data_IF_675994304980
#
_entry.id   IF_675994304980
#
_cell.length_a   1.000
_cell.length_b   1.000
_cell.length_c   1.000
_cell.angle_alpha   90.00
_cell.angle_beta   90.00
_cell.angle_gamma   90.00
#
_symmetry.space_group_name_H-M   'P 1'
#
loop_
_entity.id
_entity.type
_entity.pdbx_description
1 polymer ?
#
# COMPACT_ATOMS: atom_id res chain seq x y z
N UNK A 1 -35.00 -2.35 3.53
CA UNK A 1 -34.02 -2.90 4.18
C UNK A 1 -32.98 -2.78 2.97
N UNK A 2 -32.01 -1.43 3.40
CA UNK A 2 -31.00 -1.10 2.75
C UNK A 2 -29.76 -2.23 2.28
N UNK A 3 -30.13 -3.28 1.82
CA UNK A 3 -28.92 -3.73 1.40
C UNK A 3 -27.27 -3.58 -0.09
N UNK A 4 -26.42 -3.28 0.52
CA UNK A 4 -25.87 -3.23 -1.07
C UNK A 4 -25.14 -4.56 -1.47
N UNK A 5 -25.04 -4.95 -2.78
CA UNK A 5 -24.40 -5.82 -3.57
C UNK A 5 -23.40 -6.88 -2.94
N UNK A 6 -23.07 -7.63 -3.30
CA UNK A 6 -22.25 -8.93 -2.30
C UNK A 6 -20.98 -8.59 -2.85
N UNK A 7 -20.90 -8.32 -4.22
CA UNK A 7 -19.56 -7.79 -4.62
C UNK A 7 -18.67 -6.91 -4.20
N UNK A 8 -19.47 -5.95 -3.51
CA UNK A 8 -18.74 -5.35 -2.55
C UNK A 8 -18.55 -5.18 -0.95
N UNK A 9 -18.22 -6.32 -0.54
CA UNK A 9 -18.45 -7.19 0.41
C UNK A 9 -17.21 -6.73 1.53
N UNK A 10 -16.01 -6.73 0.31
CA UNK A 10 -15.05 -6.76 0.37
C UNK A 10 -14.18 -5.49 0.86
N UNK A 11 -14.81 -4.65 -0.12
CA UNK A 11 -13.80 -3.38 0.07
C UNK A 11 -14.76 -2.50 1.26
N UNK A 12 -16.04 -3.03 1.29
CA UNK A 12 -16.76 -2.46 2.40
C UNK A 12 -15.82 -2.59 3.57
N UNK A 13 -16.11 -3.96 3.93
CA UNK A 13 -15.04 -4.41 5.20
C UNK A 13 -13.58 -3.58 5.15
N UNK A 14 -12.94 -3.96 4.06
CA UNK A 14 -11.79 -3.42 4.22
C UNK A 14 -11.62 -2.21 4.73
N UNK A 15 -12.96 -1.00 3.98
CA UNK A 15 -12.64 0.28 4.06
C UNK A 15 -13.08 0.81 5.70
N UNK A 16 -14.42 -0.13 6.61
CA UNK A 16 -14.88 0.01 7.58
C UNK A 16 -13.18 -0.57 8.50
N UNK A 17 -12.93 -1.40 8.75
CA UNK A 17 -11.82 -2.06 9.29
C UNK A 17 -10.91 -1.10 9.53
N UNK A 18 -10.70 -0.37 8.66
CA UNK A 18 -9.08 1.03 7.82
C UNK A 18 -9.93 2.06 8.60
N UNK A 19 -11.42 2.49 8.66
CA UNK A 19 -11.69 3.76 9.29
C UNK A 19 -11.80 3.58 10.75
N UNK A 20 -12.50 2.49 11.24
CA UNK A 20 -12.74 1.93 12.59
C UNK A 20 -11.20 1.99 13.43
N UNK A 21 -9.72 0.95 12.43
CA UNK A 21 -8.48 1.10 13.38
C UNK A 21 -8.19 2.68 13.85
N UNK A 22 -8.14 3.48 12.56
CA UNK A 22 -7.78 4.73 12.60
C UNK A 22 -8.23 5.82 13.66
N UNK A 23 -9.55 5.65 13.84
CA UNK A 23 -10.70 5.84 14.96
C UNK A 23 -10.35 5.62 15.91
N UNK A 24 -10.24 4.45 15.95
CA UNK A 24 -9.65 3.43 17.74
C UNK A 24 -8.60 3.64 18.07
N UNK A 25 -7.65 4.03 17.37
CA UNK A 25 -5.90 4.36 17.51
C UNK A 25 -5.96 5.91 18.31
N UNK A 26 -7.12 7.05 17.58
CA UNK A 26 -7.46 8.26 18.20
C UNK A 26 -8.05 8.09 19.57
N UNK A 27 -9.10 7.20 19.78
CA UNK A 27 -9.32 7.07 20.92
C UNK A 27 -8.43 6.57 22.38
N UNK A 28 -8.25 5.56 21.86
CA UNK A 28 -6.72 5.20 22.72
C UNK A 28 -5.67 6.14 22.91
N UNK A 29 -5.13 6.61 22.33
CA UNK A 29 -4.50 8.06 22.03
C UNK A 29 -4.68 8.74 23.26
N UNK A 30 -6.60 9.68 22.98
CA UNK A 30 -7.14 10.50 24.09
C UNK A 30 -7.07 9.83 25.33
N UNK A 31 -7.23 8.17 25.26
CA UNK A 31 -7.54 7.78 26.46
C UNK A 31 -6.08 7.53 27.34
N UNK A 32 -4.98 7.36 27.12
CA UNK A 32 -3.58 7.26 27.46
C UNK A 32 -3.21 8.76 27.68
N UNK A 33 -3.30 10.11 26.78
CA UNK A 33 -3.42 11.35 27.10
C UNK A 33 -4.01 11.75 28.77
N UNK A 34 -5.31 11.74 28.85
CA UNK A 34 -5.95 11.83 30.09
C UNK A 34 -5.61 11.35 31.11
N UNK A 35 -5.37 9.68 30.65
CA UNK A 35 -5.67 8.57 32.10
C UNK A 35 -6.36 8.00 32.12
N UNK A 36 -7.99 9.16 31.74
CA UNK A 36 -8.70 8.49 32.27
C UNK A 36 -10.12 7.67 31.38
N UNK A 37 -10.55 6.45 32.41
CA UNK A 37 -11.37 5.29 31.26
C UNK A 37 -12.30 5.70 30.87
N UNK A 38 -12.86 6.05 29.59
CA UNK A 38 -14.32 6.05 29.13
C UNK A 38 -15.00 4.98 29.46
N UNK A 39 -16.47 5.42 29.05
CA UNK A 39 -17.19 4.29 29.24
C UNK A 39 -17.98 2.91 28.91
N UNK A 40 -17.62 3.32 27.35
CA UNK A 40 -17.06 2.21 26.83
C UNK A 40 -16.35 1.29 26.80
N UNK A 41 -14.94 1.55 28.03
CA UNK A 41 -13.74 0.61 27.98
C UNK A 41 -14.51 -0.49 29.38
N UNK A 42 -14.03 -1.67 29.16
CA UNK A 42 -14.40 -2.22 30.33
C UNK A 42 -12.69 -1.93 31.01
N UNK A 43 -13.15 -2.16 32.71
CA UNK A 43 -12.36 -1.61 33.68
C UNK A 43 -10.80 -2.06 33.82
N UNK A 44 -11.00 -3.53 33.69
CA UNK A 44 -10.15 -4.61 33.47
C UNK A 44 -8.93 -4.34 32.01
N UNK A 45 -9.89 -3.94 30.90
CA UNK A 45 -9.59 -3.76 29.37
C UNK A 45 -8.64 -2.52 29.43
N UNK A 46 -8.92 -1.34 30.29
CA UNK A 46 -8.28 -0.05 30.71
C UNK A 46 -6.75 -0.65 31.88
N UNK A 47 -6.76 -1.37 32.76
CA UNK A 47 -6.29 -2.09 33.25
C UNK A 47 -4.85 -2.29 33.01
N UNK A 48 -5.38 -3.37 32.02
CA UNK A 48 -3.88 -3.96 30.71
C UNK A 48 -3.51 -3.25 29.92
N UNK A 49 -4.47 -2.67 29.18
CA UNK A 49 -3.68 -0.97 28.66
C UNK A 49 -2.76 -0.28 29.27
N UNK A 50 -3.01 -0.22 30.70
CA UNK A 50 -2.16 0.70 31.52
C UNK A 50 -0.91 0.10 31.42
N UNK A 51 -1.00 -1.50 31.66
CA UNK A 51 -0.22 -2.15 32.33
C UNK A 51 1.08 -1.70 30.76
N UNK A 52 0.61 -2.08 29.89
CA UNK A 52 1.37 -2.38 28.44
C UNK A 52 2.00 -1.06 27.93
N UNK A 53 1.29 -0.05 28.43
CA UNK A 53 1.58 1.27 27.89
C UNK A 53 3.12 1.64 28.69
N UNK A 54 3.15 0.83 30.11
CA UNK A 54 4.32 1.51 30.55
C UNK A 54 5.35 0.11 30.57
N UNK A 55 5.58 -0.73 29.54
CA UNK A 55 6.09 -1.63 29.03
C UNK A 55 7.38 -0.77 28.32
N UNK A 56 8.68 -1.37 28.56
CA UNK A 56 9.75 -0.80 27.49
C UNK A 56 10.11 -0.89 25.93
N UNK A 57 9.02 -2.01 25.63
CA UNK A 57 8.86 -2.05 24.31
C UNK A 57 7.56 -0.90 23.70
N UNK A 58 6.82 -0.89 24.58
CA UNK A 58 5.78 -0.12 23.89
C UNK A 58 6.46 1.43 23.87
N UNK A 59 7.16 1.85 24.76
CA UNK A 59 7.86 3.32 24.89
C UNK A 59 9.07 3.51 23.79
N UNK A 60 10.19 2.30 23.62
CA UNK A 60 10.59 2.22 22.31
C UNK A 60 10.10 2.58 20.95
N UNK A 61 8.97 1.74 21.08
CA UNK A 61 8.17 2.06 19.76
C UNK A 61 7.85 3.04 19.24
N UNK A 62 7.15 3.55 20.52
CA UNK A 62 6.42 5.43 20.85
C UNK A 62 7.66 6.24 20.26
N UNK A 63 8.69 6.24 21.31
CA UNK A 63 9.97 7.13 21.32
C UNK A 63 10.30 7.27 19.71
N UNK A 64 10.74 5.82 19.01
CA UNK A 64 11.09 5.51 17.78
C UNK A 64 10.25 6.39 17.03
N UNK A 65 8.66 6.14 16.96
CA UNK A 65 7.15 7.08 15.60
C UNK A 65 7.92 8.23 16.50
N UNK A 66 7.79 8.81 17.55
CA UNK A 66 8.19 10.59 18.09
C UNK A 66 9.48 10.77 16.95
N UNK A 67 10.63 10.33 16.94
CA UNK A 67 11.80 10.82 16.61
C UNK A 67 11.18 10.91 14.82
N UNK A 68 11.41 10.12 14.77
CA UNK A 68 10.48 9.98 12.86
C UNK A 68 9.80 10.88 12.64
N UNK A 69 8.43 11.22 13.21
CA UNK A 69 7.63 12.10 12.52
C UNK A 69 8.54 13.54 12.88
N UNK A 70 9.62 13.82 14.33
CA UNK A 70 9.62 15.56 14.30
C UNK A 70 11.42 15.07 13.98
N UNK A 71 11.56 14.38 12.79
CA UNK A 71 12.86 14.12 12.17
C UNK A 71 12.51 15.02 10.92
N UNK A 72 13.68 16.14 10.50
CA UNK A 72 13.57 17.13 9.88
C UNK A 72 14.22 16.19 8.41
N UNK A 73 14.26 15.04 8.28
CA UNK A 73 14.79 14.38 7.96
C UNK A 73 13.70 13.34 6.93
N UNK A 74 13.91 12.93 6.04
CA UNK A 74 13.25 11.95 5.21
C UNK A 74 12.10 12.10 4.54
N UNK A 75 11.91 11.38 2.95
CA UNK A 75 11.28 11.47 2.23
C UNK A 75 10.10 12.53 2.01
N UNK A 76 9.15 12.20 3.39
CA UNK A 76 7.69 12.98 3.62
C UNK A 76 8.05 14.55 3.56
N UNK A 77 8.92 14.77 3.60
CA UNK A 77 9.32 16.64 3.53
C UNK A 77 9.00 17.23 2.44
N UNK A 78 8.16 17.92 2.43
CA UNK A 78 7.47 18.56 0.77
C UNK A 78 6.83 20.02 0.98
N UNK A 79 7.27 20.74 -0.37
CA UNK A 79 6.94 22.25 -0.01
C UNK A 79 5.95 22.41 -0.27
N UNK A 80 4.59 21.64 -0.78
CA UNK A 80 3.20 21.76 -1.15
C UNK A 80 2.48 22.59 0.00
N UNK A 81 3.16 22.54 1.14
CA UNK A 81 2.40 23.26 2.11
C UNK A 81 1.14 22.27 2.51
N UNK A 82 -0.19 23.11 2.80
CA UNK A 82 -1.53 22.26 3.17
C UNK A 82 -2.31 21.67 1.97
N UNK A 83 -1.59 21.46 0.90
CA UNK A 83 -2.15 20.64 -0.40
C UNK A 83 -1.66 19.18 -0.71
N UNK A 84 -2.67 18.66 -0.80
CA UNK A 84 -1.73 17.27 -1.00
C UNK A 84 -1.86 17.24 -2.21
N UNK A 85 -0.60 15.74 -2.42
CA UNK A 85 -0.27 15.67 -3.87
C UNK A 85 -1.03 15.71 -5.51
N UNK A 86 -2.03 14.91 -4.90
CA UNK A 86 -2.88 14.84 -5.73
C UNK A 86 -3.99 16.24 -5.85
N UNK A 87 -3.92 17.47 -4.81
CA UNK A 87 -4.24 18.19 -5.40
C UNK A 87 -3.30 19.46 -6.27
N UNK A 88 -2.46 19.32 -5.95
CA UNK A 88 -1.18 19.76 -6.98
C UNK A 88 -0.97 19.27 -8.11
N UNK A 89 -1.34 17.75 -8.65
CA UNK A 89 -0.91 17.24 -9.48
C UNK A 89 -2.32 17.56 -10.37
N UNK A 90 -3.50 17.67 -9.97
CA UNK A 90 -4.39 18.15 -10.83
C UNK A 90 -4.24 20.04 -11.02
N UNK A 91 -3.77 20.42 -10.38
CA UNK A 91 -3.28 21.99 -10.84
C UNK A 91 -2.78 21.90 -11.94
N UNK A 92 -1.45 20.88 -11.84
CA UNK A 92 -0.19 20.68 -12.75
C UNK A 92 -1.15 20.28 -14.62
N UNK A 93 -2.26 19.40 -14.01
CA UNK A 93 -2.82 19.32 -14.91
C UNK A 93 -3.49 20.11 -16.24
N UNK A 94 -4.11 21.12 -15.21
CA UNK A 94 -5.02 22.39 -15.89
C UNK A 94 -3.35 22.91 -16.23
N UNK A 95 -2.31 23.14 -15.68
CA UNK A 95 -1.34 24.37 -15.94
C UNK A 95 -0.73 23.28 -17.68
N UNK A 96 -0.22 22.23 -17.38
CA UNK A 96 0.18 21.85 -18.98
C UNK A 96 -0.99 21.15 -19.49
N UNK A 97 -2.14 20.88 -19.75
CA UNK A 97 -2.60 20.56 -20.64
C UNK A 97 -3.25 19.06 -21.03
N UNK A 98 -2.23 18.65 -19.96
CA UNK A 98 -1.76 16.84 -20.61
C UNK A 98 -1.28 16.74 -18.61
N UNK A 99 -2.00 15.22 -18.77
CA UNK A 99 -1.65 14.26 -17.34
C UNK A 99 0.15 14.33 -17.18
N UNK A 100 -0.13 15.07 -15.79
CA UNK A 100 1.81 14.86 -15.33
C UNK A 100 2.43 13.60 -14.71
N UNK A 101 3.55 13.45 -15.50
CA UNK A 101 4.40 12.17 -14.72
C UNK A 101 4.78 12.26 -13.33
N UNK A 102 4.96 11.25 -12.79
CA UNK A 102 5.08 11.23 -11.36
C UNK A 102 6.69 11.91 -10.68
N UNK A 103 7.46 12.19 -12.36
CA UNK A 103 8.55 12.77 -11.22
C UNK A 103 8.24 14.06 -11.55
N UNK A 104 7.33 14.68 -12.53
CA UNK A 104 7.12 16.16 -12.45
C UNK A 104 6.45 16.48 -11.01
N UNK A 105 5.76 15.84 -10.87
CA UNK A 105 4.82 16.14 -9.77
C UNK A 105 5.51 16.35 -8.29
N UNK A 106 6.35 15.29 -8.66
CA UNK A 106 7.46 14.71 -7.00
C UNK A 106 8.40 16.14 -7.09
N UNK A 107 9.22 16.33 -8.14
CA UNK A 107 9.81 17.59 -8.01
C UNK A 107 9.29 18.84 -8.02
N UNK A 108 7.80 19.24 -8.38
CA UNK A 108 7.25 20.32 -8.04
C UNK A 108 7.23 20.23 -6.32
N UNK A 109 6.89 19.35 -5.58
CA UNK A 109 6.47 18.61 -4.46
C UNK A 109 8.25 18.88 -3.33
N UNK A 110 9.21 18.59 -3.86
CA UNK A 110 9.96 18.43 -2.84
C UNK A 110 11.27 19.37 -3.52
N UNK A 111 11.24 20.20 -4.89
CA UNK A 111 12.04 21.36 -4.30
C UNK A 111 11.87 22.74 -3.70
N UNK A 112 12.29 23.25 -3.57
CA UNK A 112 12.42 24.80 -2.02
C UNK A 112 11.73 25.64 -3.48
N UNK A 113 10.51 26.17 -3.15
CA UNK A 113 10.63 27.60 -4.05
C UNK A 113 11.76 28.46 -4.62
N UNK A 114 12.04 28.75 -5.28
CA UNK A 114 12.87 29.66 -6.08
C UNK A 114 12.42 30.97 -5.77
N UNK A 115 13.61 31.78 -5.56
CA UNK A 115 13.11 33.79 -5.52
C UNK A 115 13.50 33.89 -6.59
N UNK A 116 14.52 33.24 -7.81
CA UNK A 116 14.60 33.41 -9.21
C UNK A 116 14.41 32.33 -10.06
N UNK A 117 13.66 33.14 -11.18
CA UNK A 117 13.57 31.61 -12.10
C UNK A 117 15.13 30.92 -12.59
N UNK A 118 16.19 31.86 -12.55
CA UNK A 118 17.17 31.18 -12.76
C UNK A 118 18.53 30.71 -11.54
N UNK A 119 17.74 30.45 -10.79
CA UNK A 119 18.26 29.71 -9.59
C UNK A 119 18.48 28.40 -9.27
N UNK A 120 19.46 28.15 -8.82
CA UNK A 120 19.15 26.09 -9.14
C UNK A 120 17.94 25.28 -8.05
N UNK A 121 17.63 24.56 -8.86
CA UNK A 121 16.57 23.80 -7.83
C UNK A 121 17.37 22.86 -6.73
N UNK A 122 17.12 23.20 -5.28
CA UNK A 122 17.61 23.43 -4.01
C UNK A 122 16.46 22.44 -3.56
N UNK A 123 16.87 20.93 -3.90
CA UNK A 123 15.99 19.67 -2.72
C UNK A 123 15.79 20.33 -0.90
N UNK A 124 14.30 19.47 -0.49
CA UNK A 124 13.92 19.61 0.55
C UNK A 124 14.95 18.88 1.39
N UNK A 125 15.11 17.76 0.83
CA UNK A 125 16.14 16.39 1.52
C UNK A 125 17.17 15.95 0.11
N UNK A 126 18.04 15.67 0.86
CA UNK A 126 19.12 14.37 -0.10
C UNK A 126 18.65 13.26 -0.25
N UNK A 127 18.19 12.47 0.41
CA UNK A 127 17.47 11.37 0.38
C UNK A 127 16.32 11.51 -1.22
N UNK A 128 15.35 12.57 -1.32
CA UNK A 128 14.74 13.18 -1.99
C UNK A 128 15.23 13.09 -3.66
N UNK A 129 16.71 13.66 -3.45
CA UNK A 129 16.86 14.01 -4.76
C UNK A 129 17.88 12.99 -5.41
N UNK A 130 18.23 11.97 -4.28
CA UNK A 130 18.84 10.66 -4.37
C UNK A 130 17.64 10.21 -5.11
N UNK A 131 16.37 9.71 -5.12
CA UNK A 131 15.59 8.97 -5.17
C UNK A 131 14.94 9.18 -6.84
N UNK A 132 15.15 10.56 -7.17
CA UNK A 132 14.45 11.86 -8.44
C UNK A 132 15.77 11.36 -9.31
N UNK A 133 16.92 11.10 -9.12
CA UNK A 133 17.80 10.78 -9.55
C UNK A 133 18.35 9.45 -10.50
N UNK A 134 17.95 8.92 -9.03
CA UNK A 134 17.61 7.15 -9.50
C UNK A 134 16.62 7.06 -10.46
N UNK A 135 14.93 7.56 -10.32
CA UNK A 135 14.39 7.28 -11.85
C UNK A 135 15.04 7.82 -13.30
N UNK A 136 15.69 9.00 -12.94
CA UNK A 136 15.89 9.68 -14.01
C UNK A 136 17.04 8.37 -14.97
N UNK A 137 17.98 8.50 -13.56
CA UNK A 137 19.03 7.16 -14.45
C UNK A 137 18.52 5.86 -14.41
N UNK A 138 17.71 5.25 -14.29
CA UNK A 138 17.13 4.18 -14.56
C UNK A 138 16.30 4.37 -15.93
N UNK A 139 15.34 5.40 -16.14
CA UNK A 139 15.03 5.99 -17.77
C UNK A 139 16.15 6.33 -18.55
N UNK A 140 17.10 6.61 -18.37
CA UNK A 140 18.36 6.51 -19.26
C UNK A 140 19.09 4.96 -19.56
N UNK A 141 19.21 4.41 -19.07
CA UNK A 141 19.50 2.98 -19.29
C UNK A 141 18.82 1.82 -19.77
N UNK A 142 17.34 2.07 -19.50
CA UNK A 142 16.48 1.29 -19.63
C UNK A 142 15.14 1.65 -20.76
N UNK A 143 15.17 2.73 -21.25
CA UNK A 143 14.26 3.45 -21.93
C UNK A 143 15.31 3.65 -23.09
N UNK A 144 14.88 3.47 -24.84
CA UNK A 144 15.33 3.66 -25.64
C UNK A 144 14.88 5.73 -25.84
N UNK A 145 15.86 6.46 -26.15
CA UNK A 145 15.59 7.51 -26.30
C UNK A 145 14.43 7.91 -27.23
N UNK A 146 13.72 6.76 -28.09
CA UNK A 146 13.14 6.84 -28.93
C UNK A 146 11.84 6.51 -28.19
N UNK A 147 11.77 5.94 -26.34
CA UNK A 147 10.04 5.62 -26.19
C UNK A 147 9.74 6.97 -25.41
N UNK A 148 8.47 7.30 -25.19
CA UNK A 148 7.90 8.43 -24.86
C UNK A 148 7.61 7.99 -22.98
N UNK A 149 8.19 8.60 -22.42
CA UNK A 149 7.47 8.32 -20.56
C UNK A 149 6.23 8.64 -20.64
N UNK A 150 5.56 7.71 -21.51
CA UNK A 150 4.19 8.02 -20.56
C UNK A 150 3.69 8.11 -18.96
N UNK A 151 2.69 8.88 -18.87
CA UNK A 151 1.73 8.63 -17.39
C UNK A 151 2.02 7.15 -16.89
N UNK A 152 1.50 6.41 -17.41
CA UNK A 152 1.37 4.97 -16.92
C UNK A 152 2.78 4.27 -16.89
N UNK A 153 3.59 4.33 -17.82
CA UNK A 153 4.69 3.81 -17.83
C UNK A 153 5.93 4.68 -16.58
N UNK A 154 5.91 5.76 -16.63
CA UNK A 154 6.40 6.56 -15.28
C UNK A 154 6.05 6.18 -13.88
N UNK A 155 4.29 5.98 -13.88
CA UNK A 155 3.70 5.27 -12.64
C UNK A 155 4.21 3.98 -12.75
N UNK A 156 4.44 2.79 -13.39
CA UNK A 156 4.98 1.54 -13.47
C UNK A 156 6.32 1.96 -12.59
N UNK A 157 7.39 2.46 -12.92
CA UNK A 157 8.65 2.23 -12.98
C UNK A 157 9.24 3.33 -11.78
N UNK A 158 8.29 4.30 -11.56
CA UNK A 158 7.97 4.99 -9.94
C UNK A 158 7.73 4.06 -8.79
N UNK A 159 6.82 3.60 -9.10
CA UNK A 159 5.77 2.22 -8.08
C UNK A 159 7.07 0.42 -7.94
N UNK A 160 7.95 0.45 -9.03
CA UNK A 160 9.22 -0.67 -8.62
C UNK A 160 10.25 0.06 -8.05
N UNK A 161 10.82 1.08 -8.92
CA UNK A 161 11.84 1.18 -8.21
C UNK A 161 12.17 2.24 -7.36
N UNK A 162 11.24 2.90 -7.08
CA UNK A 162 11.00 4.40 -6.76
C UNK A 162 10.20 3.88 -4.85
N UNK A 163 9.27 3.50 -5.29
CA UNK A 163 8.01 2.85 -3.91
C UNK A 163 8.17 2.33 -3.07
N UNK A 164 9.19 1.24 -3.20
CA UNK A 164 9.60 0.00 -2.74
C UNK A 164 10.72 0.41 -1.75
N UNK A 165 11.19 1.54 -1.57
CA UNK A 165 11.39 2.16 -0.01
C UNK A 165 10.82 2.82 0.92
N UNK A 166 10.65 2.21 2.14
CA UNK A 166 9.72 2.35 2.81
C UNK A 166 9.88 4.12 3.15
N UNK A 167 8.47 4.69 3.08
CA UNK A 167 8.47 5.94 3.17
C UNK A 167 8.35 7.59 2.41
N UNK A 168 8.26 6.78 0.79
CA UNK A 168 8.45 8.02 0.04
C UNK A 168 6.74 8.14 -0.26
N UNK A 169 5.77 8.68 0.59
CA UNK A 169 4.30 8.59 -0.05
C UNK A 169 4.07 9.32 -1.20
N UNK A 170 3.74 8.98 -2.09
CA UNK A 170 3.08 9.35 -3.65
C UNK A 170 1.67 9.33 -3.19
N UNK A 171 1.21 10.35 -2.31
CA UNK A 171 0.28 10.52 -1.92
C UNK A 171 -0.81 10.50 -2.83
N UNK A 172 -0.76 10.04 -4.16
CA UNK A 172 -1.74 10.38 -5.15
C UNK A 172 -2.03 8.45 -5.35
N UNK A 173 -1.43 7.57 -4.65
CA UNK A 173 -2.07 6.15 -4.81
C UNK A 173 -2.94 5.77 -3.70
N UNK A 174 -3.00 6.75 -2.53
CA UNK A 174 -4.35 6.67 -1.79
C UNK A 174 -5.59 7.23 -1.96
N UNK A 175 -5.95 7.64 -3.02
CA UNK A 175 -7.05 8.42 -3.69
C UNK A 175 -7.68 7.80 -4.85
N UNK A 176 -6.84 6.93 -5.53
CA UNK A 176 -7.57 6.52 -6.66
C UNK A 176 -7.62 5.04 -6.81
N UNK A 177 -8.59 3.94 -6.06
CA UNK A 177 -9.20 3.20 -6.17
C UNK A 177 -10.88 3.41 -6.59
N UNK A 178 -10.95 3.87 -7.53
CA UNK A 178 -12.20 4.05 -8.60
C UNK A 178 -12.68 2.41 -8.80
N UNK A 179 -14.09 2.90 -8.40
CA UNK A 179 -14.88 1.65 -8.23
C UNK A 179 -14.39 0.93 -9.67
N UNK A 180 -14.20 1.09 -10.80
CA UNK A 180 -14.15 0.41 -12.11
C UNK A 180 -13.24 -0.18 -11.93
N UNK A 181 -11.73 0.12 -11.43
CA UNK A 181 -11.20 -0.52 -11.10
C UNK A 181 -10.57 -2.05 -9.84
N UNK A 182 -11.61 -1.73 -9.03
CA UNK A 182 -11.88 -2.39 -7.79
C UNK A 182 -12.76 -3.53 -8.64
N UNK A 183 -13.75 -3.21 -9.41
CA UNK A 183 -14.75 -4.22 -9.81
C UNK A 183 -13.74 -5.48 -10.85
N UNK A 184 -12.70 -4.57 -11.36
CA UNK A 184 -11.72 -5.36 -12.81
C UNK A 184 -10.80 -6.48 -11.62
N UNK A 185 -10.30 -5.67 -10.80
CA UNK A 185 -9.74 -6.45 -9.35
C UNK A 185 -10.48 -7.74 -8.69
N UNK A 186 -11.66 -7.23 -8.61
CA UNK A 186 -12.63 -8.51 -7.86
C UNK A 186 -12.83 -9.47 -8.93
N UNK A 187 -12.94 -8.87 -10.60
CA UNK A 187 -12.94 -10.24 -11.50
C UNK A 187 -12.39 -10.87 -11.66
N UNK A 188 -11.18 -10.71 -11.34
CA UNK A 188 -9.62 -11.44 -11.84
C UNK A 188 -9.62 -11.90 -10.39
N UNK A 189 -10.05 -11.65 -9.07
CA UNK A 189 -9.85 -12.77 -8.18
C UNK A 189 -10.89 -13.75 -8.15
N UNK A 190 -12.04 -13.54 -8.82
CA UNK A 190 -13.39 -14.29 -8.92
C UNK A 190 -12.79 -15.36 -10.29
N UNK A 191 -12.31 -15.01 -11.23
CA UNK A 191 -11.63 -16.07 -12.36
C UNK A 191 -10.38 -16.95 -11.71
N UNK A 192 -9.28 -16.58 -10.57
CA UNK A 192 -8.64 -17.50 -9.92
C UNK A 192 -9.02 -18.24 -8.85
N UNK A 193 -9.93 -17.41 -8.36
CA UNK A 193 -10.60 -18.67 -7.45
C UNK A 193 -11.07 -19.67 -7.81
N UNK A 194 -12.37 -19.22 -9.24
CA UNK A 194 -12.61 -20.78 -9.70
C UNK A 194 -11.27 -21.86 -10.35
N UNK A 195 -10.29 -20.95 -10.83
CA UNK A 195 -9.11 -21.74 -11.61
C UNK A 195 -8.56 -22.88 -10.56
N UNK A 196 -8.54 -21.78 -9.43
CA UNK A 196 -7.79 -22.78 -8.14
C UNK A 196 -8.56 -24.20 -7.31
N UNK A 197 -10.00 -23.50 -7.43
CA UNK A 197 -10.66 -24.96 -7.37
C UNK A 197 -10.82 -26.02 -7.98
N UNK A 198 -11.01 -25.33 -9.51
CA UNK A 198 -10.86 -26.69 -10.50
C UNK A 198 -9.36 -27.05 -10.81
N UNK A 199 -8.50 -26.46 -10.41
CA UNK A 199 -6.79 -27.18 -10.22
C UNK A 199 -7.15 -28.30 -9.13
N UNK A 200 -7.61 -27.81 -7.89
CA UNK A 200 -7.72 -28.74 -6.55
C UNK A 200 -8.29 -29.71 -6.56
N UNK A 201 -9.80 -29.69 -7.68
CA UNK A 201 -10.92 -30.85 -8.14
C UNK A 201 -9.96 -32.08 -8.85
N UNK A 202 -9.21 -31.53 -10.40
CA UNK A 202 -8.33 -32.69 -10.66
C UNK A 202 -7.05 -32.98 -10.11
N UNK A 203 -6.58 -32.47 -8.83
CA UNK A 203 -5.32 -33.14 -7.76
C UNK A 203 -6.17 -34.34 -7.07
N UNK A 204 -7.39 -33.82 -6.65
CA UNK A 204 -8.01 -35.23 -5.79
C UNK A 204 -8.14 -36.18 -6.76
N UNK A 205 -8.75 -35.58 -7.80
CA UNK A 205 -8.92 -36.58 -8.49
C UNK A 205 -7.98 -38.01 -9.43
N UNK A 206 -7.04 -37.27 -9.91
CA UNK A 206 -5.86 -37.82 -10.23
C UNK A 206 -5.17 -38.75 -8.66
N UNK A 207 -5.44 -38.43 -7.57
CA UNK A 207 -4.76 -38.85 -6.55
C UNK A 207 -5.45 -40.43 -5.66
N UNK A 208 -7.19 -40.29 -6.48
CA UNK A 208 -7.85 -41.03 -6.49
C UNK A 208 -7.72 -42.10 -7.34
N UNK A 209 -7.64 -41.87 -8.50
CA UNK A 209 -7.06 -43.17 -9.38
C UNK A 209 -5.97 -43.42 -8.98
N UNK A 210 -4.80 -43.21 -9.27
CA UNK A 210 -3.53 -43.81 -8.32
C UNK A 210 -3.73 -44.63 -6.85
N UNK A 211 -4.61 -44.00 -6.15
CA UNK A 211 -5.31 -45.24 -5.01
C UNK A 211 -5.35 -46.22 -5.74
N UNK A 212 -7.03 -46.19 -6.52
CA UNK A 212 -7.15 -47.57 -6.91
C UNK A 212 -6.84 -48.43 -7.74
N UNK A 213 -5.37 -47.82 -8.66
CA UNK A 213 -4.77 -48.37 -9.01
C UNK A 213 -3.81 -49.43 -8.51
N UNK A 214 -3.15 -48.74 -6.90
CA UNK A 214 -1.84 -49.53 -6.19
C UNK A 214 -2.86 -50.17 -5.38
N UNK A 215 -4.35 -50.16 -5.29
CA UNK A 215 -4.76 -51.29 -4.75
C UNK A 215 -5.32 -52.64 -5.53
N UNK A 216 -5.34 -52.35 -6.44
CA UNK A 216 -5.72 -53.05 -7.91
C UNK A 216 -4.40 -54.11 -7.69
N UNK A 217 -3.06 -53.22 -8.01
CA UNK A 217 -1.73 -53.51 -8.08
C UNK A 217 -1.94 -55.05 -6.83
N UNK A 218 -2.01 -54.43 -5.66
CA UNK A 218 -1.81 -55.08 -4.65
C UNK A 218 -2.60 -56.27 -4.37
N UNK A 219 -4.21 -56.19 -4.40
CA UNK A 219 -4.78 -57.47 -5.09
C UNK A 219 -3.70 -58.73 -5.85
N UNK A 220 -3.72 -58.17 -7.15
CA UNK A 220 -2.88 -58.63 -8.00
C UNK A 220 -1.62 -59.67 -7.56
N UNK A 221 -0.84 -59.09 -6.77
CA UNK A 221 0.34 -59.17 -5.78
C UNK A 221 -0.09 -60.62 -5.46
N UNK A 222 -0.92 -60.68 -4.17
CA UNK A 222 -1.56 -61.54 -3.85
C UNK A 222 -1.82 -62.65 -3.83
N UNK A 223 -2.76 -62.35 -5.19
CA UNK A 223 -3.33 -63.31 -5.53
C UNK A 223 -2.44 -64.04 -6.42
N UNK A 224 -0.99 -63.42 -6.54
CA UNK A 224 -0.27 -64.33 -7.38
C UNK A 224 0.86 -65.09 -6.49
N UNK A 225 0.89 -64.47 -4.89
CA UNK A 225 1.49 -65.38 -3.95
C UNK A 225 0.86 -66.51 -3.27
N UNK A 226 -0.21 -67.12 -3.96
CA UNK A 226 -0.91 -68.48 -3.37
C UNK A 226 -1.45 -69.34 -4.18
#
# INVERSE_FOLDING_TARGET
>A
MCTWESRYNLVIGITFERKASTRLSNWLKSVRDSGERPGWMLPHVFAELGQYWKTDKFKAISNQVKMARGSLKGGSLHTGGAKTVGTIAREMEKELGRTPIEPEVFKKTHVRKKENESDPDVWVEERVERTFNDFNKYVAQNLDSSVQLTPELSTQIWKEKVSGLEGIGSSRQAETLDGVQIAAMSDQITKLTAALEESERKRVAEQQSMSETVQQIKEQVMNLAR
#
